data_IF_334434641579
#
_entry.id   IF_334434641579
#
_cell.length_a   1.000
_cell.length_b   1.000
_cell.length_c   1.000
_cell.angle_alpha   90.00
_cell.angle_beta   90.00
_cell.angle_gamma   90.00
#
_symmetry.space_group_name_H-M   'P 1'
#
loop_
_entity.id
_entity.type
_entity.pdbx_description
1 polymer ?
#
# COMPACT_ATOMS: atom_id res chain seq x y z
N UNK A 1 -14.91 16.56 -13.27
CA UNK A 1 -13.83 15.84 -12.67
C UNK A 1 -14.73 14.56 -12.27
N UNK A 2 -14.03 13.42 -12.17
CA UNK A 2 -14.41 12.07 -11.78
C UNK A 2 -15.07 12.31 -10.29
N UNK A 3 -15.94 11.78 -9.89
CA UNK A 3 -16.94 11.90 -8.27
C UNK A 3 -16.37 10.88 -7.47
N UNK A 4 -16.06 9.99 -7.92
CA UNK A 4 -15.76 8.53 -7.38
C UNK A 4 -14.25 7.88 -7.94
N UNK A 5 -12.95 8.80 -7.12
CA UNK A 5 -11.79 7.95 -7.37
C UNK A 5 -11.18 6.98 -5.72
N UNK A 6 -10.60 6.01 -6.27
CA UNK A 6 -10.01 5.26 -5.48
C UNK A 6 -8.71 4.87 -5.99
N UNK A 7 -8.06 4.69 -4.73
CA UNK A 7 -6.59 3.82 -4.28
C UNK A 7 -7.04 2.33 -4.45
N UNK A 8 -6.71 1.83 -5.48
CA UNK A 8 -6.89 0.09 -5.20
C UNK A 8 -5.81 -0.53 -4.47
N UNK A 9 -6.51 -1.06 -3.19
CA UNK A 9 -5.18 -1.39 -2.23
C UNK A 9 -6.18 -3.33 -2.75
N UNK A 10 -5.15 -4.50 -3.19
CA UNK A 10 -5.32 -5.83 -3.36
C UNK A 10 -4.97 -6.30 -1.99
N UNK A 11 -6.16 -7.19 -1.66
CA UNK A 11 -6.76 -8.11 -0.07
C UNK A 11 -7.25 -6.78 0.84
N UNK A 12 -7.69 -5.37 0.54
CA UNK A 12 -8.58 -4.54 0.61
C UNK A 12 -10.05 -5.04 0.64
N UNK A 13 -10.79 -5.50 1.93
CA UNK A 13 -12.18 -5.40 1.44
C UNK A 13 -12.90 -4.08 0.80
N UNK A 14 -12.57 -3.18 1.22
CA UNK A 14 -13.15 -1.86 0.22
C UNK A 14 -12.45 -2.03 -1.03
N UNK A 15 -11.63 -2.27 -1.99
CA UNK A 15 -11.61 -2.36 -3.07
C UNK A 15 -12.56 -2.91 -4.28
N UNK A 16 -13.68 -3.88 -3.93
CA UNK A 16 -14.41 -4.49 -4.75
C UNK A 16 -15.87 -3.80 -4.30
N UNK A 17 -15.99 -3.21 -3.14
CA UNK A 17 -17.36 -2.75 -3.03
C UNK A 17 -17.84 -1.56 -3.33
N UNK A 18 -17.40 -1.20 -4.24
CA UNK A 18 -17.08 0.40 -5.00
C UNK A 18 -17.94 -0.27 -6.17
N UNK A 19 -18.70 -0.69 -6.73
CA UNK A 19 -19.61 -0.82 -8.15
C UNK A 19 -19.84 0.74 -8.54
N UNK A 20 -19.39 1.77 -7.95
CA UNK A 20 -19.12 3.16 -8.52
C UNK A 20 -18.44 4.00 -8.46
N UNK A 21 -17.15 2.92 -8.66
CA UNK A 21 -16.10 3.82 -9.02
C UNK A 21 -15.66 4.10 -10.57
N UNK A 22 -15.62 5.55 -10.19
CA UNK A 22 -15.15 6.44 -11.78
C UNK A 22 -13.94 6.43 -12.46
N UNK A 23 -12.93 5.82 -11.13
CA UNK A 23 -11.92 5.64 -11.20
C UNK A 23 -11.29 4.92 -10.32
N UNK A 24 -9.92 4.38 -11.13
CA UNK A 24 -9.12 3.24 -9.88
C UNK A 24 -7.10 3.76 -9.87
N UNK A 25 -6.94 4.05 -9.05
CA UNK A 25 -6.01 4.19 -9.51
C UNK A 25 -4.75 2.93 -8.73
N UNK A 26 -3.43 2.39 -9.09
CA UNK A 26 -3.16 1.33 -8.73
C UNK A 26 -1.51 1.72 -9.09
N UNK A 27 -0.90 1.55 -7.69
CA UNK A 27 0.11 2.12 -7.82
C UNK A 27 1.01 0.39 -8.29
N UNK A 28 2.45 0.17 -9.04
CA UNK A 28 2.58 -0.52 -9.25
C UNK A 28 3.53 -1.10 -8.00
N UNK A 29 3.94 -2.36 -7.11
CA UNK A 29 4.95 -2.86 -6.28
C UNK A 29 5.83 -3.20 -7.32
N UNK A 30 7.07 -1.76 -7.62
CA UNK A 30 8.63 -1.61 -8.13
C UNK A 30 9.46 -1.63 -6.60
N UNK A 31 10.92 -2.10 -6.63
CA UNK A 31 11.68 -2.16 -5.87
C UNK A 31 12.31 -0.90 -5.14
N UNK A 32 11.95 -0.10 -6.15
CA UNK A 32 11.97 1.51 -5.71
C UNK A 32 10.80 2.37 -5.64
N UNK A 33 10.66 3.43 -5.28
CA UNK A 33 9.77 4.80 -5.10
C UNK A 33 9.44 4.97 -6.99
N UNK A 34 8.72 4.64 -7.52
CA UNK A 34 8.73 4.86 -9.23
C UNK A 34 8.04 6.40 -9.43
N UNK A 35 6.86 6.69 -8.52
CA UNK A 35 5.60 7.59 -8.79
C UNK A 35 5.13 7.47 -10.11
N UNK A 36 5.14 6.43 -10.65
CA UNK A 36 4.39 5.59 -11.65
C UNK A 36 3.05 4.83 -10.97
N UNK A 37 1.79 5.34 -11.55
CA UNK A 37 0.51 5.49 -11.27
C UNK A 37 0.00 4.76 -12.25
N UNK A 38 -0.95 3.53 -12.72
CA UNK A 38 -1.70 2.67 -13.47
C UNK A 38 -3.13 3.78 -12.94
N UNK A 39 -3.80 4.33 -14.19
CA UNK A 39 -5.01 4.52 -14.43
C UNK A 39 -5.96 3.92 -14.77
N UNK A 40 -6.93 3.36 -13.94
CA UNK A 40 -8.09 2.77 -14.59
C UNK A 40 -9.31 3.43 -14.77
N UNK A 41 -9.84 4.28 -15.89
CA UNK A 41 -11.16 4.83 -15.87
C UNK A 41 -12.42 4.32 -16.61
N UNK A 42 -13.50 4.42 -16.70
CA UNK A 42 -14.70 4.32 -16.81
C UNK A 42 -14.33 4.68 -18.50
N UNK A 43 -14.91 4.33 -19.44
CA UNK A 43 -14.22 4.81 -20.81
C UNK A 43 -15.33 5.74 -21.28
N UNK A 44 -16.35 6.20 -20.99
CA UNK A 44 -17.00 8.05 -21.02
C UNK A 44 -16.22 8.69 -20.62
N UNK A 45 -15.25 8.49 -19.49
CA UNK A 45 -14.64 9.07 -18.71
C UNK A 45 -12.98 9.32 -19.23
N UNK A 46 -12.71 8.42 -19.59
CA UNK A 46 -11.19 8.06 -20.60
C UNK A 46 -11.37 8.79 -22.43
N UNK A 47 -12.79 9.13 -22.58
CA UNK A 47 -13.04 9.78 -24.21
C UNK A 47 -13.10 11.11 -23.68
N UNK A 48 -13.20 11.65 -22.71
CA UNK A 48 -13.17 13.32 -21.98
C UNK A 48 -11.63 13.40 -21.64
N UNK A 49 -10.51 12.88 -21.49
CA UNK A 49 -9.57 13.36 -21.79
C UNK A 49 -9.19 13.80 -22.52
N UNK A 50 -8.48 15.01 -22.58
CA UNK A 50 -7.64 16.06 -23.91
C UNK A 50 -6.78 15.41 -24.25
N UNK A 51 -6.87 15.04 -25.76
CA UNK A 51 -5.99 14.67 -26.28
C UNK A 51 -4.68 15.11 -26.30
N UNK A 52 -4.50 15.99 -26.05
CA UNK A 52 -2.62 16.93 -25.65
C UNK A 52 -2.44 16.29 -23.86
N UNK A 53 -3.23 16.06 -23.28
CA UNK A 53 -3.13 15.31 -22.01
C UNK A 53 -2.37 13.94 -22.09
N UNK A 54 -2.87 13.45 -22.92
CA UNK A 54 -2.58 11.97 -23.31
C UNK A 54 -1.27 11.90 -24.27
N UNK A 55 -1.21 13.20 -24.95
CA UNK A 55 0.44 13.26 -25.76
C UNK A 55 1.36 13.46 -24.72
N UNK A 56 0.98 14.36 -23.64
CA UNK A 56 2.37 14.75 -22.88
C UNK A 56 2.88 13.39 -21.87
N UNK A 57 1.77 12.46 -21.95
CA UNK A 57 2.35 11.02 -21.67
C UNK A 57 3.82 10.69 -21.22
N UNK A 58 4.94 10.63 -20.08
CA UNK A 58 6.04 10.57 -20.24
C UNK A 58 5.92 9.00 -21.07
N UNK A 59 7.03 8.62 -22.23
CA UNK A 59 6.82 7.57 -22.72
C UNK A 59 7.95 6.77 -21.87
N UNK A 60 7.39 5.64 -21.42
CA UNK A 60 8.39 5.09 -20.44
C UNK A 60 9.28 4.10 -20.97
N UNK A 61 10.46 4.12 -20.76
CA UNK A 61 11.84 3.21 -21.23
C UNK A 61 11.44 2.03 -21.13
N UNK A 62 11.46 0.65 -21.96
CA UNK A 62 11.94 -0.74 -22.28
C UNK A 62 11.96 -1.43 -20.55
N UNK A 63 13.13 -0.83 -19.97
CA UNK A 63 12.92 -1.78 -18.86
C UNK A 63 11.74 -1.25 -17.82
N UNK A 64 11.58 -0.06 -17.74
CA UNK A 64 10.42 0.28 -16.95
C UNK A 64 9.24 -0.41 -17.24
N UNK A 65 8.88 -0.13 -18.36
CA UNK A 65 7.69 -1.30 -18.61
C UNK A 65 7.96 -2.40 -18.38
N UNK A 66 9.09 -3.25 -18.81
CA UNK A 66 9.09 -4.70 -18.14
C UNK A 66 8.76 -4.48 -16.56
N UNK A 67 9.48 -4.04 -16.13
CA UNK A 67 9.61 -3.94 -14.52
C UNK A 67 8.31 -4.00 -14.14
N UNK A 68 7.39 -2.98 -14.75
CA UNK A 68 5.89 -2.77 -14.58
C UNK A 68 5.25 -4.00 -14.53
N UNK A 69 5.23 -4.68 -16.15
CA UNK A 69 4.73 -5.78 -16.52
C UNK A 69 5.19 -6.87 -15.36
N UNK A 70 6.12 -7.23 -14.92
CA UNK A 70 6.69 -8.05 -14.20
C UNK A 70 6.05 -8.11 -12.83
N UNK A 71 5.76 -6.82 -12.35
CA UNK A 71 5.34 -6.30 -11.20
C UNK A 71 3.41 -6.94 -11.33
N UNK A 72 2.89 -6.51 -12.23
CA UNK A 72 1.57 -6.79 -12.17
C UNK A 72 1.23 -8.09 -12.57
N UNK A 73 1.99 -9.29 -12.81
CA UNK A 73 2.26 -10.69 -13.02
C UNK A 73 2.62 -11.44 -12.09
N UNK A 74 3.51 -10.83 -10.86
CA UNK A 74 3.64 -10.97 -9.51
C UNK A 74 2.62 -10.43 -8.60
N UNK A 75 1.73 -9.53 -9.30
CA UNK A 75 0.78 -9.13 -8.04
C UNK A 75 -0.76 -10.17 -8.13
N UNK A 76 -0.83 -10.89 -9.60
CA UNK A 76 -2.08 -11.29 -10.11
C UNK A 76 -1.26 -12.76 -9.24
N UNK A 77 -0.29 -13.58 -9.06
CA UNK A 77 -0.17 -14.90 -8.81
C UNK A 77 0.12 -14.75 -6.97
N UNK A 78 0.51 -13.52 -6.43
CA UNK A 78 -0.08 -13.15 -5.32
C UNK A 78 -1.29 -13.41 -4.92
N UNK A 79 -1.92 -12.45 -5.42
CA UNK A 79 -4.00 -12.29 -5.19
C UNK A 79 -4.23 -13.94 -5.24
N UNK A 80 -3.59 -14.59 -6.16
CA UNK A 80 -4.37 -16.31 -6.53
C UNK A 80 -4.06 -16.88 -4.93
N UNK A 81 -2.75 -16.39 -4.50
CA UNK A 81 -1.87 -17.62 -3.96
C UNK A 81 -2.30 -17.21 -1.98
N UNK A 82 -2.49 -15.97 -2.06
CA UNK A 82 -2.88 -14.95 -0.86
C UNK A 82 -3.74 -15.31 -0.38
N UNK A 83 -3.94 -15.38 1.09
CA UNK A 83 -5.54 -15.15 1.37
C UNK A 83 -5.23 -14.47 3.11
N UNK A 84 -6.14 -13.42 3.35
CA UNK A 84 -6.07 -12.90 4.89
C UNK A 84 -5.09 -13.42 5.95
N UNK A 85 -5.40 -14.90 6.25
CA UNK A 85 -4.53 -16.00 7.18
C UNK A 85 -3.58 -15.81 7.05
N UNK A 86 -2.70 -15.38 5.76
CA UNK A 86 -1.36 -15.56 5.60
C UNK A 86 -0.17 -14.53 6.38
N UNK A 87 -1.09 -13.46 6.67
CA UNK A 87 -0.53 -12.63 7.50
C UNK A 87 -0.85 -12.45 9.23
N UNK A 88 -1.63 -13.31 9.73
CA UNK A 88 -1.32 -13.85 11.10
C UNK A 88 -0.38 -13.82 11.86
N UNK A 89 0.56 -14.83 10.83
CA UNK A 89 2.21 -14.85 11.60
C UNK A 89 2.52 -13.46 12.00
N UNK A 90 2.11 -12.39 11.96
CA UNK A 90 2.51 -11.04 12.16
C UNK A 90 1.74 -10.67 12.98
N UNK A 91 0.75 -11.10 13.36
CA UNK A 91 -0.69 -10.30 14.40
C UNK A 91 0.55 -10.06 15.93
N UNK A 92 0.77 -11.24 16.12
CA UNK A 92 1.35 -10.90 17.70
C UNK A 92 2.46 -9.55 17.98
N UNK A 93 3.18 -9.10 16.59
CA UNK A 93 4.08 -8.23 16.81
C UNK A 93 3.43 -6.96 16.46
N UNK A 94 2.47 -6.67 15.58
CA UNK A 94 1.82 -5.43 14.76
C UNK A 94 0.66 -4.70 15.74
N UNK A 95 -0.20 -5.48 15.67
CA UNK A 95 -1.53 -5.19 16.77
C UNK A 95 -1.33 -4.76 17.45
N UNK A 96 -0.25 -4.30 18.45
CA UNK A 96 -0.06 -3.69 19.46
C UNK A 96 -0.43 -2.23 18.61
N UNK A 97 0.24 -1.92 17.77
CA UNK A 97 0.59 -0.69 17.16
C UNK A 97 -0.17 -0.02 15.72
N UNK A 98 -0.70 -1.13 15.05
CA UNK A 98 -1.50 -1.22 13.80
C UNK A 98 -2.92 -1.95 14.06
N UNK A 99 -3.82 -1.75 13.23
CA UNK A 99 -4.89 -2.59 12.80
C UNK A 99 -4.79 -2.86 11.24
N UNK A 100 -4.25 -4.35 11.64
CA UNK A 100 -4.00 -5.13 10.16
C UNK A 100 -5.31 -5.40 9.24
N UNK A 101 -5.18 -4.96 7.93
CA UNK A 101 -6.18 -5.75 6.75
C UNK A 101 -5.08 -6.33 5.72
N UNK A 102 -5.06 -7.75 5.72
CA UNK A 102 -4.71 -8.07 4.90
C UNK A 102 -2.88 -7.55 4.84
N UNK A 103 -2.37 -7.27 4.30
CA UNK A 103 -0.74 -6.34 4.20
C UNK A 103 -0.63 -5.37 4.93
N UNK A 104 -1.72 -4.73 5.02
CA UNK A 104 -2.04 -3.23 5.09
C UNK A 104 -1.79 -2.93 6.47
N UNK A 105 -1.28 -1.70 6.77
CA UNK A 105 -1.43 -1.81 8.53
C UNK A 105 -1.55 0.19 8.79
N UNK A 106 -3.16 0.40 9.46
CA UNK A 106 -3.35 1.03 9.78
C UNK A 106 -2.59 1.64 11.13
N UNK A 107 -2.19 2.74 11.35
CA UNK A 107 -1.97 3.16 12.38
C UNK A 107 -3.44 3.42 13.63
N UNK A 108 -2.78 2.48 14.71
CA UNK A 108 -3.87 2.63 16.15
C UNK A 108 -3.49 4.04 17.11
N UNK A 109 -1.79 4.05 16.89
CA UNK A 109 -1.44 5.37 17.74
C UNK A 109 -2.06 6.52 17.61
N UNK A 110 -2.28 7.32 18.55
CA UNK A 110 -2.19 8.65 18.39
C UNK A 110 -1.61 9.73 17.43
N UNK A 111 -1.93 10.33 16.41
CA UNK A 111 -1.27 10.66 16.02
C UNK A 111 -0.46 11.89 16.16
N UNK A 112 -0.92 12.44 16.98
CA UNK A 112 0.28 13.21 18.27
C UNK A 112 1.77 12.63 18.63
N UNK A 113 1.15 11.23 18.41
CA UNK A 113 2.60 10.48 18.90
C UNK A 113 3.27 9.70 17.58
N UNK A 114 2.45 9.89 16.61
CA UNK A 114 3.01 9.09 15.17
C UNK A 114 4.40 9.31 14.45
N UNK A 115 4.61 10.20 14.67
CA UNK A 115 6.20 11.57 14.58
C UNK A 115 7.38 10.75 15.53
N UNK A 116 7.10 10.14 16.86
CA UNK A 116 7.51 10.01 17.48
C UNK A 116 7.69 8.29 17.38
N UNK A 117 6.64 7.57 17.00
CA UNK A 117 6.40 6.33 17.13
C UNK A 117 7.19 5.83 15.20
N UNK A 118 7.30 6.61 14.53
CA UNK A 118 7.83 6.48 12.89
C UNK A 118 9.81 6.40 13.49
N UNK A 119 10.48 7.77 14.86
CA UNK A 119 11.47 7.74 14.81
C UNK A 119 11.83 6.26 15.51
N UNK A 120 11.23 5.98 16.50
CA UNK A 120 11.38 4.38 16.84
C UNK A 120 11.50 3.44 15.99
N UNK A 121 10.15 3.17 15.19
CA UNK A 121 10.66 2.30 13.97
C UNK A 121 12.13 2.24 13.23
N UNK A 122 12.37 3.37 12.98
CA UNK A 122 13.39 3.60 12.49
C UNK A 122 14.82 3.27 13.10
N UNK A 123 14.50 3.43 14.48
CA UNK A 123 15.82 3.10 15.01
C UNK A 123 16.35 1.81 15.44
N UNK A 124 14.58 0.85 15.08
CA UNK A 124 15.14 -0.87 15.30
C UNK A 124 14.83 -1.25 14.06
N UNK A 125 15.08 -0.36 12.90
CA UNK A 125 15.31 -0.39 11.41
C UNK A 125 13.83 -1.30 10.48
N UNK A 126 12.89 -0.83 10.99
CA UNK A 126 12.23 -0.80 10.64
C UNK A 126 11.15 0.45 9.86
N UNK A 127 11.26 0.51 8.60
CA UNK A 127 10.70 1.35 7.92
C UNK A 127 8.91 1.46 7.58
N UNK A 128 8.75 2.62 7.80
CA UNK A 128 6.79 2.86 7.85
C UNK A 128 6.55 3.77 7.40
N UNK A 129 5.33 3.85 6.72
CA UNK A 129 4.82 5.20 6.06
C UNK A 129 4.55 6.59 6.78
N UNK A 130 5.74 7.20 6.31
CA UNK A 130 5.88 8.37 7.01
C UNK A 130 4.42 9.66 7.11
N UNK A 131 3.22 9.28 6.43
CA UNK A 131 1.95 9.84 6.29
C UNK A 131 1.15 9.04 7.17
N UNK A 132 0.29 9.31 8.04
CA UNK A 132 -0.36 8.34 9.06
C UNK A 132 -1.54 8.30 8.57
N UNK A 133 -2.43 8.85 7.58
CA UNK A 133 -3.41 8.35 6.96
C UNK A 133 -3.01 7.24 5.33
N UNK A 134 -1.74 7.12 5.63
CA UNK A 134 -1.47 6.00 4.42
C UNK A 134 -0.94 4.99 4.76
N UNK A 135 -1.73 3.57 5.01
CA UNK A 135 -1.14 2.43 5.11
C UNK A 135 0.47 2.21 5.35
N UNK A 136 1.09 1.45 6.45
CA UNK A 136 2.24 0.76 6.18
C UNK A 136 1.71 -0.57 4.85
N UNK A 137 3.03 -1.14 4.70
CA UNK A 137 2.51 -2.56 4.00
C UNK A 137 3.85 -3.26 4.94
N UNK A 138 3.00 -4.27 5.06
CA UNK A 138 4.01 -5.57 5.35
C UNK A 138 4.60 -6.84 3.96
N UNK A 139 5.84 -6.64 3.92
CA UNK A 139 6.29 -7.09 2.20
C UNK A 139 5.82 -8.51 2.35
N UNK A 140 5.79 -9.18 1.09
CA UNK A 140 5.27 -9.91 0.55
C UNK A 140 7.06 -11.01 1.15
N UNK A 141 6.68 -12.43 1.74
CA UNK A 141 7.62 -13.13 2.26
C UNK A 141 8.76 -12.54 3.78
N UNK A 142 8.19 -11.32 4.06
CA UNK A 142 8.90 -11.03 5.13
C UNK A 142 9.67 -12.25 6.15
N UNK A 143 9.94 -12.23 6.71
CA UNK A 143 10.37 -12.82 8.06
C UNK A 143 9.54 -12.38 9.51
N UNK A 144 8.93 -13.46 9.77
CA UNK A 144 8.38 -13.23 11.06
C UNK A 144 9.19 -12.47 11.92
N UNK A 145 10.59 -12.92 12.03
CA UNK A 145 11.68 -13.09 13.13
C UNK A 145 12.10 -10.63 12.88
N UNK A 146 11.31 -10.18 11.65
CA UNK A 146 11.53 -8.91 11.48
C UNK A 146 10.99 -7.68 12.48
N UNK A 147 9.89 -8.99 12.42
CA UNK A 147 8.87 -7.97 13.53
C UNK A 147 9.15 -8.16 15.08
N UNK A 148 10.01 -9.04 15.49
CA UNK A 148 9.57 -9.59 17.30
C UNK A 148 11.00 -8.44 17.54
N UNK A 149 11.85 -7.61 17.13
CA UNK A 149 12.48 -6.45 17.95
C UNK A 149 11.38 -5.38 17.86
N UNK A 150 10.23 -5.22 17.39
CA UNK A 150 8.96 -4.53 18.53
C UNK A 150 8.17 -4.70 19.75
N UNK A 151 8.77 -6.10 19.50
CA UNK A 151 8.29 -6.80 21.23
C UNK A 151 8.95 -6.75 22.38
N UNK A 152 10.65 -6.91 21.89
CA UNK A 152 12.10 -6.66 22.49
C UNK A 152 12.25 -5.40 23.20
N UNK A 153 11.45 -4.54 21.81
CA UNK A 153 11.50 -3.16 22.30
C UNK A 153 10.72 -2.34 21.93
N UNK A 154 9.60 -2.44 23.05
CA UNK A 154 8.17 -1.75 22.76
C UNK A 154 8.09 -0.39 23.08
N UNK A 155 7.40 0.24 21.80
CA UNK A 155 7.05 2.07 21.79
C UNK A 155 6.08 2.10 23.06
N UNK A 156 6.80 2.80 24.72
CA UNK A 156 5.38 3.14 25.23
C UNK A 156 5.04 4.01 24.84
N UNK A 157 3.33 4.46 24.93
CA UNK A 157 2.14 5.07 24.75
C UNK A 157 1.15 5.13 25.62
N UNK A 158 0.40 6.09 26.61
CA UNK A 158 -0.93 5.59 27.01
C UNK A 158 -1.62 6.20 25.91
N UNK A 159 -2.53 4.79 25.72
CA UNK A 159 -4.23 5.03 25.61
C UNK A 159 -5.13 5.48 26.43
N UNK A 160 -5.44 6.87 25.92
CA UNK A 160 -6.54 7.34 26.46
C UNK A 160 -7.75 7.07 26.68
#
# INVERSE_FOLDING_TARGET
>A
SPQNTFVWKPWSETAFENDNADCIIFEPALPWTSGIYILAAKTDLAEKIPQDVLKETIKLSSPIEAAITRSIYNLISALQARQEKDWFIYDLALTKYWQRKGPYLFPKIPKELYVKFILHCLDLGIVVSPVYEQPSIVPFGADKGVFEILKKNPFVYKED
#
